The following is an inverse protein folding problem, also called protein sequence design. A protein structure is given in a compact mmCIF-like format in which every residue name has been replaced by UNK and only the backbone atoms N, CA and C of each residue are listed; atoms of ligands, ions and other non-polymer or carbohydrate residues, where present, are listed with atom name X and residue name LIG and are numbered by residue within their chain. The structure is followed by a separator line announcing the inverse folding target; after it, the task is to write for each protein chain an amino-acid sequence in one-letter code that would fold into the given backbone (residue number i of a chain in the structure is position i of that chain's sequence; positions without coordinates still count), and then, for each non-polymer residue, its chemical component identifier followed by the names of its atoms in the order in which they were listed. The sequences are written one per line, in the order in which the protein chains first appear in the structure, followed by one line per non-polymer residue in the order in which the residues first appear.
data_IF_195446544748
#
_entry.id   IF_195446544748
#
_cell.length_a   1.000
_cell.length_b   1.000
_cell.length_c   1.000
_cell.angle_alpha   90.00
_cell.angle_beta   90.00
_cell.angle_gamma   90.00
#
_symmetry.space_group_name_H-M   'P 1'
#
loop_
_entity.id
_entity.type
_entity.pdbx_description
1 polymer ?
#
# COMPACT_ATOMS: atom_id res chain seq x y z
N UNK A 1 8.01 -14.01 -23.47
CA UNK A 1 8.39 -12.85 -22.81
C UNK A 1 7.67 -12.73 -21.43
N UNK A 2 7.98 -12.57 -20.34
CA UNK A 2 6.98 -12.70 -19.38
C UNK A 2 8.07 -11.53 -18.22
N UNK A 3 8.65 -11.47 -18.25
CA UNK A 3 9.40 -9.84 -16.99
C UNK A 3 10.43 -9.09 -17.88
N UNK A 4 10.64 -7.96 -18.35
CA UNK A 4 11.73 -7.10 -18.47
C UNK A 4 12.07 -6.32 -17.03
N UNK A 5 13.67 -6.09 -17.40
CA UNK A 5 14.40 -5.28 -16.13
C UNK A 5 15.22 -4.76 -16.89
N UNK A 6 15.47 -3.27 -17.00
CA UNK A 6 16.45 -2.52 -17.73
C UNK A 6 16.66 -3.28 -19.42
N UNK A 7 17.67 -3.53 -20.00
CA UNK A 7 17.77 -3.99 -21.39
C UNK A 7 17.55 -5.53 -21.42
N UNK A 8 17.37 -6.62 -20.56
CA UNK A 8 16.78 -8.01 -20.37
C UNK A 8 15.45 -8.24 -19.80
N UNK A 9 15.48 -9.40 -21.10
CA UNK A 9 13.94 -9.62 -20.64
C UNK A 9 13.95 -11.44 -20.49
N UNK A 10 13.25 -11.86 -19.60
CA UNK A 10 12.93 -13.24 -18.84
C UNK A 10 11.71 -13.67 -19.60
N UNK A 11 11.94 -15.02 -20.25
CA UNK A 11 11.02 -16.23 -19.74
C UNK A 11 10.44 -16.61 -18.68
N UNK A 12 8.86 -17.24 -18.70
CA UNK A 12 8.43 -17.71 -17.32
C UNK A 12 9.41 -19.28 -17.28
N UNK A 13 9.82 -19.86 -18.02
CA UNK A 13 10.42 -20.97 -18.00
C UNK A 13 12.07 -21.00 -17.31
N UNK A 14 12.59 -19.08 -18.34
CA UNK A 14 14.20 -19.06 -17.34
C UNK A 14 13.80 -18.65 -15.98
N UNK A 15 13.00 -17.89 -15.98
CA UNK A 15 12.58 -17.33 -14.27
C UNK A 15 12.43 -18.77 -13.20
N UNK A 16 11.83 -19.77 -13.83
CA UNK A 16 11.43 -20.73 -12.97
C UNK A 16 12.51 -21.80 -13.37
N UNK A 17 14.06 -21.95 -13.92
CA UNK A 17 15.50 -22.86 -13.88
C UNK A 17 15.89 -21.95 -12.87
N UNK A 18 15.84 -20.77 -13.01
CA UNK A 18 16.86 -19.71 -12.31
C UNK A 18 16.35 -19.87 -10.65
N UNK A 19 14.90 -19.88 -10.25
CA UNK A 19 14.55 -20.29 -9.08
C UNK A 19 15.20 -21.51 -8.66
N UNK A 20 14.58 -22.99 -9.61
CA UNK A 20 15.00 -24.13 -8.70
C UNK A 20 16.58 -24.24 -8.64
N UNK A 21 17.82 -23.62 -9.65
CA UNK A 21 18.78 -23.01 -8.70
C UNK A 21 19.26 -22.33 -7.92
N UNK A 22 18.47 -21.48 -7.79
CA UNK A 22 18.42 -21.10 -6.34
C UNK A 22 18.15 -21.76 -5.44
N UNK A 23 16.79 -22.27 -5.16
CA UNK A 23 16.44 -23.52 -4.35
C UNK A 23 17.70 -24.86 -3.67
N UNK A 24 18.04 -24.99 -4.78
CA UNK A 24 19.41 -26.25 -4.52
C UNK A 24 20.37 -25.31 -3.86
N UNK A 25 20.56 -23.98 -4.45
CA UNK A 25 21.80 -23.11 -3.43
C UNK A 25 21.53 -22.76 -1.99
N UNK A 26 19.78 -22.64 -1.72
CA UNK A 26 19.76 -22.24 -0.77
C UNK A 26 19.68 -24.00 0.00
N UNK A 27 19.15 -24.70 -0.13
CA UNK A 27 18.96 -25.91 0.50
C UNK A 27 20.64 -26.98 1.11
N UNK A 28 21.65 -26.53 -0.14
CA UNK A 28 23.10 -26.57 0.26
C UNK A 28 23.62 -25.75 1.25
N UNK A 29 23.16 -24.91 1.78
CA UNK A 29 23.40 -24.00 3.09
C UNK A 29 22.25 -23.86 4.36
N UNK A 30 21.59 -25.26 3.50
CA UNK A 30 20.75 -25.53 5.11
C UNK A 30 19.63 -25.25 5.23
N UNK A 31 18.93 -24.98 4.12
CA UNK A 31 17.51 -24.12 4.16
C UNK A 31 16.84 -25.48 4.32
N UNK A 32 15.66 -25.55 5.05
CA UNK A 32 14.39 -26.43 5.44
C UNK A 32 13.17 -26.12 5.37
N UNK A 33 12.02 -26.77 5.35
CA UNK A 33 10.71 -26.41 5.00
C UNK A 33 10.42 -26.23 6.62
N UNK A 34 10.02 -24.98 6.62
CA UNK A 34 9.31 -23.56 7.85
C UNK A 34 10.04 -23.02 8.39
N UNK A 35 11.44 -22.72 8.11
CA UNK A 35 12.40 -22.01 7.68
C UNK A 35 11.86 -20.42 7.01
N UNK A 36 12.43 -19.74 8.14
CA UNK A 36 12.22 -18.06 7.46
C UNK A 36 13.64 -17.76 6.68
N UNK A 37 13.45 -16.92 5.76
CA UNK A 37 14.55 -16.53 5.23
C UNK A 37 14.19 -14.57 4.85
N UNK A 38 15.08 -14.14 5.15
CA UNK A 38 15.29 -12.50 5.31
C UNK A 38 15.92 -12.28 3.63
N UNK A 39 14.51 -11.27 3.11
CA UNK A 39 14.58 -10.96 1.63
C UNK A 39 14.39 -9.87 1.56
N UNK A 40 16.39 -9.27 1.41
CA UNK A 40 16.00 -8.00 1.30
C UNK A 40 16.45 -6.79 -0.41
N UNK A 41 15.72 -6.34 -0.82
CA UNK A 41 16.24 -6.44 -2.26
C UNK A 41 15.33 -4.76 -3.05
N UNK A 42 16.32 -4.76 -4.03
CA UNK A 42 15.56 -3.45 -5.06
C UNK A 42 14.42 -4.46 -5.70
N UNK A 43 13.82 -3.78 -6.91
CA UNK A 43 13.18 -4.49 -7.59
C UNK A 43 13.74 -4.71 -8.84
N UNK A 44 13.90 -6.04 -8.73
CA UNK A 44 14.75 -6.82 -9.97
C UNK A 44 14.52 -8.06 -9.89
N UNK A 45 14.49 -8.89 -11.26
CA UNK A 45 14.31 -10.11 -11.26
C UNK A 45 15.06 -11.42 -10.33
N UNK A 46 15.86 -11.00 -9.77
CA UNK A 46 16.27 -12.07 -9.33
C UNK A 46 15.52 -11.72 -7.56
N UNK A 47 14.79 -10.84 -7.30
CA UNK A 47 13.89 -11.09 -6.11
C UNK A 47 12.73 -12.12 -6.24
N UNK A 48 12.36 -12.05 -8.09
CA UNK A 48 11.45 -13.43 -8.18
C UNK A 48 12.17 -14.86 -7.86
N UNK A 49 12.95 -14.77 -8.43
CA UNK A 49 13.57 -15.92 -8.45
C UNK A 49 14.28 -16.12 -7.09
N UNK A 50 14.41 -15.33 -5.98
CA UNK A 50 14.38 -15.92 -4.52
C UNK A 50 13.20 -16.33 -3.91
N UNK A 51 12.07 -15.57 -4.23
CA UNK A 51 10.84 -15.73 -3.45
C UNK A 51 10.52 -17.22 -3.49
N UNK A 52 10.42 -17.21 -5.27
CA UNK A 52 9.98 -18.64 -5.28
C UNK A 52 10.85 -19.54 -5.15
N UNK A 53 12.63 -19.38 -5.01
CA UNK A 53 12.81 -20.39 -4.53
C UNK A 53 12.70 -20.83 -2.96
N UNK A 54 12.58 -19.90 -2.37
CA UNK A 54 12.10 -20.17 -0.70
C UNK A 54 10.66 -20.61 -0.80
N UNK A 55 9.89 -20.49 -1.30
CA UNK A 55 8.41 -20.60 -1.33
C UNK A 55 8.52 -22.33 -1.97
N UNK A 56 9.59 -22.70 -2.68
CA UNK A 56 9.64 -24.44 -3.11
C UNK A 56 10.40 -25.04 -2.34
N UNK A 57 11.31 -24.49 -1.25
CA UNK A 57 11.98 -25.23 -0.36
C UNK A 57 10.73 -25.55 1.22
N UNK A 58 9.36 -24.82 0.67
CA UNK A 58 8.56 -24.81 2.12
C UNK A 58 8.76 -23.85 3.07
N UNK A 59 9.73 -22.59 2.88
CA UNK A 59 10.26 -21.87 3.90
C UNK A 59 9.65 -20.74 3.22
N UNK A 60 9.50 -19.70 4.32
CA UNK A 60 8.99 -18.18 4.52
C UNK A 60 9.00 -17.12 4.29
N UNK A 61 9.30 -16.25 3.36
CA UNK A 61 10.04 -15.02 3.04
C UNK A 61 9.85 -13.96 4.07
N UNK A 62 10.81 -13.40 4.76
CA UNK A 62 10.64 -11.76 5.59
C UNK A 62 10.81 -11.18 4.63
N UNK A 63 10.19 -9.96 4.28
CA UNK A 63 10.48 -9.20 3.18
C UNK A 63 10.68 -7.84 3.98
N UNK A 64 11.94 -7.59 3.98
CA UNK A 64 12.67 -6.33 4.44
C UNK A 64 12.52 -5.20 3.48
N UNK A 65 12.36 -4.20 3.64
CA UNK A 65 12.38 -2.80 2.98
C UNK A 65 13.77 -2.31 2.33
N UNK A 66 14.59 -2.04 1.26
CA UNK A 66 15.74 -1.40 1.02
C UNK A 66 15.92 -0.21 1.20
N UNK A 67 14.75 0.19 1.78
CA UNK A 67 15.07 1.84 2.24
C UNK A 67 15.24 1.75 3.94
N UNK A 68 14.78 1.08 4.35
CA UNK A 68 14.94 0.69 5.97
C UNK A 68 16.97 0.81 6.25
N UNK A 69 16.99 1.50 7.82
CA UNK A 69 18.33 1.82 8.12
C UNK A 69 18.29 0.77 8.83
N UNK A 70 19.69 0.24 9.64
CA UNK A 70 20.75 -0.56 10.36
C UNK A 70 19.16 -0.98 11.45
N UNK A 71 18.89 0.00 12.25
CA UNK A 71 18.08 -0.14 13.28
C UNK A 71 16.99 -1.00 13.18
N UNK A 72 16.26 -0.61 11.69
CA UNK A 72 14.82 -0.89 11.18
C UNK A 72 15.16 -2.18 11.24
N UNK A 73 16.19 -3.05 10.54
CA UNK A 73 16.77 -4.18 10.06
C UNK A 73 16.60 -4.99 11.24
N UNK A 74 17.86 -4.56 11.69
CA UNK A 74 17.83 -5.20 13.14
C UNK A 74 16.60 -5.62 14.08
N UNK A 75 15.62 -4.53 14.23
CA UNK A 75 14.49 -5.13 14.97
C UNK A 75 13.51 -6.03 14.14
N UNK A 76 13.67 -6.20 13.04
CA UNK A 76 12.41 -6.80 12.26
C UNK A 76 13.20 -8.58 12.16
N UNK A 77 14.69 -8.63 11.63
CA UNK A 77 15.48 -9.70 12.34
C UNK A 77 15.15 -10.39 13.91
N UNK A 78 15.25 -9.52 14.52
CA UNK A 78 14.66 -9.76 15.71
C UNK A 78 13.52 -10.29 16.25
N UNK A 79 12.63 -9.83 15.50
CA UNK A 79 11.03 -10.05 15.69
C UNK A 79 10.78 -11.08 14.67
N UNK A 80 11.44 -11.41 13.88
CA UNK A 80 11.12 -12.74 12.75
C UNK A 80 12.00 -13.41 13.07
N UNK A 81 13.63 -13.81 13.74
CA UNK A 81 14.35 -14.63 13.69
C UNK A 81 14.65 -15.14 12.61
N UNK A 82 15.02 -15.15 11.38
CA UNK A 82 15.24 -15.74 9.97
C UNK A 82 16.38 -16.69 10.63
N UNK A 83 16.28 -17.99 9.81
CA UNK A 83 17.57 -18.90 9.54
C UNK A 83 18.41 -18.47 8.88
N UNK A 84 18.40 -17.49 7.87
CA UNK A 84 18.98 -17.37 6.38
C UNK A 84 18.77 -16.34 5.25
N UNK A 85 19.41 -15.20 5.10
CA UNK A 85 18.95 -14.19 4.50
C UNK A 85 19.31 -14.59 2.87
N UNK A 86 19.26 -13.98 2.23
CA UNK A 86 19.06 -13.26 0.18
C UNK A 86 18.95 -12.27 0.40
N UNK A 87 20.00 -11.18 -0.66
CA UNK A 87 19.30 -9.98 -0.79
C UNK A 87 20.78 -9.74 -1.74
N UNK A 88 20.70 -7.98 -1.73
CA UNK A 88 21.77 -7.15 -2.27
C UNK A 88 22.05 -6.23 -1.71
N UNK A 89 21.42 -6.00 -0.97
CA UNK A 89 21.41 -4.64 0.69
C UNK A 89 22.75 -4.86 1.38
N UNK A 90 23.60 -3.96 1.51
CA UNK A 90 24.63 -3.92 2.23
C UNK A 90 24.38 -4.32 4.07
N UNK A 91 23.67 -3.19 4.29
CA UNK A 91 23.14 -3.41 5.92
C UNK A 91 22.62 -4.76 6.36
N UNK A 92 22.06 -5.83 5.27
CA UNK A 92 21.74 -6.96 5.53
C UNK A 92 22.41 -7.92 5.61
N UNK A 93 23.39 -7.71 4.81
CA UNK A 93 24.83 -8.44 4.57
C UNK A 93 25.90 -8.24 5.72
N UNK A 94 25.94 -6.75 6.44
CA UNK A 94 26.93 -6.90 7.78
C UNK A 94 25.76 -7.66 8.66
N UNK A 95 24.36 -7.94 9.08
CA UNK A 95 23.63 -8.26 10.27
C UNK A 95 23.89 -9.89 10.43
N UNK A 96 24.05 -10.39 9.11
CA UNK A 96 23.93 -12.16 8.76
C UNK A 96 24.28 -12.39 7.57
N UNK A 97 25.11 -14.07 7.77
CA UNK A 97 25.71 -14.36 6.25
C UNK A 97 24.43 -14.02 5.61
N UNK A 98 24.75 -13.99 3.93
CA UNK A 98 23.48 -13.25 2.87
C UNK A 98 23.75 -14.51 1.94
N UNK A 99 23.19 -14.78 1.20
CA UNK A 99 23.13 -15.30 0.16
C UNK A 99 22.79 -13.95 -0.96
N UNK A 100 24.10 -13.58 -1.98
CA UNK A 100 23.72 -12.18 -2.95
C UNK A 100 22.97 -12.57 -3.74
N UNK A 101 22.39 -11.76 -4.36
CA UNK A 101 21.65 -11.78 -5.79
C UNK A 101 22.28 -11.59 -6.74
N UNK A 102 23.44 -11.04 -6.59
CA UNK A 102 24.80 -10.57 -7.70
C UNK A 102 25.58 -11.81 -7.66
N UNK A 103 25.03 -12.84 -7.09
CA UNK A 103 26.04 -14.49 -7.39
C UNK A 103 25.35 -14.73 -8.62
N UNK A 104 26.27 -15.33 -9.30
CA UNK A 104 25.31 -16.02 -10.78
C UNK A 104 24.84 -17.60 -10.21
N UNK A 105 23.67 -17.74 -10.34
CA UNK A 105 22.73 -18.96 -10.26
C UNK A 105 23.03 -19.73 -11.60
N UNK A 106 23.37 -20.88 -10.73
CA UNK A 106 23.20 -22.08 -12.27
C UNK A 106 21.80 -22.40 -12.61
N UNK A 107 20.84 -22.07 -13.46
CA UNK A 107 19.77 -22.45 -14.16
C UNK A 107 19.62 -24.17 -14.00
N UNK A 108 18.42 -24.57 -12.81
CA UNK A 108 18.13 -26.04 -12.90
C UNK A 108 16.79 -26.51 -13.36
N UNK A 109 16.82 -27.94 -13.06
CA UNK A 109 15.82 -28.34 -14.21
C UNK A 109 15.07 -29.52 -13.15
N UNK A 110 14.21 -29.13 -12.28
CA UNK A 110 13.19 -29.78 -10.77
C UNK A 110 12.91 -29.51 -10.71
N UNK A 111 11.54 -30.65 -10.02
CA UNK A 111 10.13 -30.75 -9.43
C UNK A 111 10.11 -30.47 -7.94
N UNK A 112 9.54 -29.54 -7.60
CA UNK A 112 9.50 -29.68 -5.99
C UNK A 112 8.02 -29.51 -5.92
N UNK A 113 7.76 -30.18 -4.56
CA UNK A 113 6.46 -30.21 -4.06
C UNK A 113 5.78 -28.83 -3.48
N UNK A 114 4.17 -29.16 -3.87
CA UNK A 114 3.86 -27.53 -3.65
C UNK A 114 3.57 -27.28 -2.23
N UNK A 115 4.22 -26.50 -1.52
CA UNK A 115 4.12 -26.08 -0.23
C UNK A 115 2.23 -26.18 0.37
N UNK A 116 2.40 -26.67 1.78
CA UNK A 116 0.82 -26.73 2.30
C UNK A 116 0.82 -25.27 2.38
N UNK A 117 -0.99 -25.21 1.92
CA UNK A 117 -1.94 -23.99 2.13
C UNK A 117 -1.67 -23.41 3.33
N UNK A 118 -1.85 -24.02 4.67
CA UNK A 118 -1.78 -23.26 6.12
C UNK A 118 -0.08 -23.18 6.13
N UNK A 119 0.77 -23.59 5.29
CA UNK A 119 2.32 -22.83 6.02
C UNK A 119 2.52 -21.46 5.77
N UNK A 120 3.17 -20.98 6.07
CA UNK A 120 3.51 -19.61 6.25
C UNK A 120 4.19 -19.27 4.67
N UNK A 121 3.63 -18.64 4.17
CA UNK A 121 4.57 -18.12 2.90
C UNK A 121 5.07 -17.09 2.96
N UNK A 122 4.55 -15.62 4.18
CA UNK A 122 5.89 -14.69 4.06
C UNK A 122 5.10 -13.58 5.11
N UNK A 123 5.99 -12.62 5.24
CA UNK A 123 5.79 -11.66 6.42
C UNK A 123 6.28 -10.56 5.74
N UNK A 124 5.21 -9.54 5.50
CA UNK A 124 5.02 -8.45 5.37
C UNK A 124 5.26 -7.31 6.79
N UNK A 125 5.79 -5.96 6.47
CA UNK A 125 5.79 -5.23 7.81
C UNK A 125 4.36 -4.22 7.79
N UNK A 126 3.86 -3.78 8.32
CA UNK A 126 3.36 -2.79 8.39
C UNK A 126 3.63 -1.86 9.33
N UNK A 127 3.35 -0.50 9.06
CA UNK A 127 3.23 0.54 10.20
C UNK A 127 2.95 0.41 11.09
N UNK A 128 3.67 -0.06 12.14
CA UNK A 128 2.50 -0.13 13.40
C UNK A 128 1.94 0.77 13.83
N UNK A 129 0.81 1.46 14.13
CA UNK A 129 0.22 2.72 15.26
C UNK A 129 1.25 2.93 16.83
N UNK A 130 1.71 2.14 16.88
CA UNK A 130 2.29 2.01 18.39
C UNK A 130 3.99 2.30 18.70
N UNK A 131 4.47 2.66 16.86
CA UNK A 131 5.94 2.89 16.83
C UNK A 131 6.88 2.25 17.04
N UNK A 132 6.74 0.56 17.14
CA UNK A 132 6.91 -0.61 16.65
C UNK A 132 6.60 -1.38 15.51
N UNK A 133 7.36 -1.44 14.65
CA UNK A 133 7.17 -2.77 13.16
C UNK A 133 6.63 -3.76 13.78
N UNK A 134 5.28 -4.26 13.21
CA UNK A 134 4.35 -5.60 13.26
C UNK A 134 4.72 -6.23 12.10
N UNK A 135 4.96 -7.70 12.07
CA UNK A 135 5.28 -8.48 11.11
C UNK A 135 4.02 -9.16 10.44
N UNK A 136 3.25 -8.82 9.58
CA UNK A 136 1.66 -9.67 8.98
C UNK A 136 2.85 -10.88 8.29
N UNK A 137 1.61 -11.62 8.92
CA UNK A 137 1.96 -13.31 8.58
C UNK A 137 0.50 -13.83 7.39
N UNK A 138 1.26 -14.31 6.12
CA UNK A 138 -0.20 -14.74 5.24
C UNK A 138 1.18 -16.14 5.50
N UNK A 139 0.04 -17.14 5.28
CA UNK A 139 0.13 -18.43 4.74
C UNK A 139 0.36 -18.63 3.29
N UNK A 140 0.64 -19.27 2.49
CA UNK A 140 0.34 -19.92 1.19
C UNK A 140 -1.07 -19.92 0.99
N UNK A 141 -2.16 -20.24 1.59
CA UNK A 141 -3.82 -20.11 1.11
C UNK A 141 -4.31 -18.72 1.25
N UNK A 142 -4.23 -18.00 2.14
CA UNK A 142 -4.36 -16.53 2.09
C UNK A 142 -3.77 -15.70 1.15
N UNK A 143 -2.35 -16.26 1.06
CA UNK A 143 -1.85 -15.07 -0.25
C UNK A 143 -2.21 -15.31 -1.77
N UNK A 144 -2.18 -16.62 -1.99
CA UNK A 144 -3.02 -17.46 -3.00
C UNK A 144 -4.49 -16.80 -3.35
N UNK A 145 -5.30 -16.63 -2.16
CA UNK A 145 -6.70 -15.77 -2.32
C UNK A 145 -6.92 -14.72 -2.70
N UNK A 146 -5.79 -13.79 -1.89
CA UNK A 146 -5.69 -12.61 -1.93
C UNK A 146 -4.85 -12.36 -3.75
N UNK A 147 -4.11 -13.10 -4.36
CA UNK A 147 -3.53 -13.04 -5.64
C UNK A 147 -4.66 -12.93 -6.70
N UNK A 148 -5.81 -14.11 -6.50
CA UNK A 148 -6.87 -14.06 -7.54
C UNK A 148 -8.00 -12.94 -7.01
N UNK A 149 -7.88 -12.43 -5.97
CA UNK A 149 -9.20 -11.51 -5.63
C UNK A 149 -8.50 -10.46 -6.33
N UNK A 150 -7.31 -9.96 -6.49
CA UNK A 150 -6.26 -9.18 -7.23
C UNK A 150 -6.50 -9.06 -9.17
N UNK A 151 -6.22 -10.51 -9.42
CA UNK A 151 -6.58 -10.65 -10.63
C UNK A 151 -7.95 -10.52 -11.05
N UNK A 152 -9.11 -10.64 -10.14
CA UNK A 152 -10.04 -10.72 -10.55
C UNK A 152 -10.57 -8.86 -10.42
N UNK A 153 -10.19 -8.45 -9.66
CA UNK A 153 -10.61 -6.64 -9.26
C UNK A 153 -10.00 -6.07 -10.78
N UNK A 154 -9.06 -6.25 -10.99
CA UNK A 154 -8.21 -5.97 -12.40
C UNK A 154 -8.93 -5.98 -13.64
N UNK A 155 -9.24 -7.29 -13.36
CA UNK A 155 -9.58 -8.02 -14.84
C UNK A 155 -8.33 -8.21 -15.84
N UNK A 156 -7.60 -8.88 -14.62
CA UNK A 156 -6.28 -8.94 -15.30
C UNK A 156 -6.12 -10.23 -16.19
N UNK A 157 -5.60 -10.03 -17.44
CA UNK A 157 -5.65 -11.20 -18.74
C UNK A 157 -3.86 -11.74 -19.15
N UNK A 158 -4.05 -12.57 -19.90
CA UNK A 158 -2.71 -12.78 -20.00
C UNK A 158 -1.88 -12.28 -21.64
N UNK A 159 -2.88 -11.20 -21.89
CA UNK A 159 -2.88 -9.77 -22.89
C UNK A 159 -2.51 -8.27 -22.42
N UNK A 160 -2.33 -8.32 -21.19
CA UNK A 160 -1.94 -6.92 -20.40
C UNK A 160 -0.35 -7.23 -19.90
N UNK A 161 -0.14 -5.75 -20.11
CA UNK A 161 1.35 -5.31 -19.39
C UNK A 161 1.56 -4.26 -18.51
N UNK A 162 2.16 -4.84 -17.93
CA UNK A 162 2.01 -3.92 -16.46
C UNK A 162 3.86 -3.29 -16.56
N UNK A 163 4.01 -2.19 -15.08
CA UNK A 163 5.13 -1.90 -14.84
C UNK A 163 4.96 -1.71 -13.35
N UNK A 164 6.04 -2.41 -13.06
CA UNK A 164 6.08 -2.23 -11.45
C UNK A 164 7.07 -1.26 -10.67
N UNK A 165 6.97 -0.49 -9.80
CA UNK A 165 7.78 0.69 -9.71
C UNK A 165 7.64 0.27 -7.90
N UNK A 166 6.32 -0.04 -7.38
CA UNK A 166 6.09 -0.39 -5.75
C UNK A 166 7.06 -1.16 -5.36
N UNK A 167 7.94 -0.94 -4.26
CA UNK A 167 8.75 -2.48 -3.67
C UNK A 167 8.05 -3.65 -3.26
N UNK A 168 8.99 -4.40 -3.56
CA UNK A 168 8.48 -5.86 -3.68
C UNK A 168 8.35 -6.17 -2.42
N UNK A 169 9.38 -5.59 -1.26
CA UNK A 169 9.05 -5.54 0.08
C UNK A 169 7.73 -4.94 0.97
N UNK A 170 6.54 -4.07 -0.05
CA UNK A 170 5.60 -3.92 0.20
C UNK A 170 4.26 -4.91 -0.01
N UNK A 171 3.48 -5.44 0.40
CA UNK A 171 2.39 -5.91 -0.15
C UNK A 171 1.30 -5.85 -1.60
N UNK A 172 1.12 -4.13 -1.89
CA UNK A 172 0.87 -4.36 -3.06
C UNK A 172 1.95 -4.36 -4.24
N UNK A 173 3.44 -3.98 -3.99
CA UNK A 173 4.05 -4.52 -5.05
C UNK A 173 4.61 -5.58 -5.38
N UNK A 174 4.58 -6.74 -4.42
CA UNK A 174 4.73 -8.15 -4.02
C UNK A 174 3.94 -8.92 -5.17
N UNK A 175 2.12 -8.68 -4.74
CA UNK A 175 0.85 -8.94 -5.01
C UNK A 175 0.56 -8.56 -6.35
N UNK A 176 1.39 -7.44 -7.12
CA UNK A 176 0.95 -6.95 -8.35
C UNK A 176 2.12 -8.06 -9.50
N UNK A 177 3.46 -8.36 -8.96
CA UNK A 177 4.07 -9.25 -9.14
C UNK A 177 4.27 -10.54 -9.50
N UNK A 178 3.39 -11.17 -8.06
CA UNK A 178 2.73 -12.66 -8.63
C UNK A 178 1.54 -12.71 -9.16
N UNK A 179 0.91 -11.89 -9.08
CA UNK A 179 -0.26 -11.92 -9.53
C UNK A 179 0.18 -11.70 -11.09
N UNK A 180 0.69 -10.84 -11.83
CA UNK A 180 0.88 -10.77 -12.92
C UNK A 180 1.62 -11.81 -13.77
N UNK A 181 2.45 -12.60 -13.00
CA UNK A 181 3.06 -13.79 -13.67
C UNK A 181 2.32 -14.95 -13.60
N UNK A 182 1.23 -15.53 -12.57
CA UNK A 182 0.84 -16.74 -12.65
C UNK A 182 -0.41 -16.39 -13.57
N UNK A 183 -1.03 -14.99 -13.81
CA UNK A 183 -2.19 -14.61 -14.92
C UNK A 183 -1.25 -15.04 -16.41
N UNK A 184 0.27 -14.95 -16.09
CA UNK A 184 1.20 -14.59 -17.57
C UNK A 184 0.98 -13.29 -18.31
N UNK A 185 0.61 -12.71 -17.29
CA UNK A 185 0.59 -10.99 -17.95
C UNK A 185 2.34 -10.72 -18.24
N UNK A 186 2.36 -9.77 -19.20
CA UNK A 186 4.00 -9.31 -19.06
C UNK A 186 4.36 -7.76 -17.85
N UNK A 187 5.38 -8.58 -17.32
CA UNK A 187 5.58 -7.06 -16.50
C UNK A 187 6.70 -6.74 -16.59
N UNK A 188 7.05 -4.92 -16.39
CA UNK A 188 8.27 -4.51 -16.33
C UNK A 188 8.43 -4.17 -14.79
N UNK A 189 9.93 -4.24 -14.34
CA UNK A 189 10.26 -3.94 -13.02
C UNK A 189 10.95 -2.71 -13.14
N UNK A 190 10.75 -1.72 -12.48
CA UNK A 190 11.63 -0.63 -12.35
C UNK A 190 12.36 -0.71 -10.70
N UNK A 191 13.73 -0.30 -11.12
CA UNK A 191 14.47 -0.28 -9.97
C UNK A 191 14.17 0.91 -8.53
N UNK A 192 13.70 1.76 -8.96
CA UNK A 192 12.73 3.17 -8.58
C UNK A 192 12.35 3.65 -9.43
N UNK A 193 11.48 4.60 -8.99
CA UNK A 193 10.56 5.59 -9.37
C UNK A 193 11.72 6.20 -10.40
N UNK A 194 11.10 6.69 -11.88
CA UNK A 194 11.63 7.76 -12.67
C UNK A 194 10.53 8.05 -13.31
N UNK A 195 9.77 9.80 -13.24
CA UNK A 195 8.63 9.98 -14.11
C UNK A 195 8.59 9.91 -15.64
N UNK A 196 9.62 10.11 -16.44
CA UNK A 196 9.81 10.30 -17.76
C UNK A 196 10.29 8.58 -18.08
N UNK A 197 10.95 7.92 -17.71
CA UNK A 197 11.28 6.87 -17.63
C UNK A 197 9.81 5.60 -17.75
N UNK A 198 8.83 5.94 -16.66
CA UNK A 198 7.44 5.44 -16.58
C UNK A 198 7.04 5.71 -18.24
N UNK A 199 6.67 7.11 -18.30
CA UNK A 199 6.30 7.49 -19.29
C UNK A 199 6.36 6.78 -20.95
N UNK A 200 7.79 6.75 -20.86
CA UNK A 200 9.00 6.31 -22.14
C UNK A 200 8.21 5.01 -22.05
N UNK A 201 8.41 4.28 -20.89
CA UNK A 201 8.07 3.05 -21.32
C UNK A 201 6.39 2.51 -21.42
N UNK A 202 5.75 3.39 -20.96
CA UNK A 202 4.38 2.95 -21.46
C UNK A 202 3.36 2.76 -23.23
N UNK A 203 4.45 4.04 -23.15
CA UNK A 203 4.57 3.98 -24.75
C UNK A 203 4.93 3.08 -25.32
N UNK A 204 6.35 2.83 -25.57
CA UNK A 204 7.51 1.78 -25.77
C UNK A 204 7.06 0.43 -25.70
N UNK A 205 6.44 -0.25 -24.74
CA UNK A 205 5.58 -1.39 -24.22
C UNK A 205 4.65 -1.45 -24.12
N UNK A 206 3.58 -0.68 -24.44
CA UNK A 206 2.33 -0.16 -24.54
C UNK A 206 1.59 -0.61 -23.31
N UNK A 207 1.77 -0.56 -22.22
CA UNK A 207 1.34 -0.73 -21.03
C UNK A 207 0.43 -0.46 -20.68
N UNK A 208 -0.59 -1.31 -20.58
CA UNK A 208 -2.17 -1.46 -19.82
C UNK A 208 -3.10 -1.24 -18.95
N UNK A 209 -2.18 -1.65 -17.67
CA UNK A 209 -2.48 -1.22 -16.73
C UNK A 209 -0.93 -0.63 -15.85
N UNK A 210 -1.29 1.15 -15.27
CA UNK A 210 -0.86 1.65 -14.39
C UNK A 210 -0.90 1.64 -13.33
N UNK A 211 0.32 1.70 -12.06
CA UNK A 211 -0.10 1.33 -11.13
C UNK A 211 0.36 2.46 -10.29
N UNK A 212 -0.76 3.50 -10.02
CA UNK A 212 -0.33 4.98 -9.42
C UNK A 212 -1.09 4.62 -7.77
N UNK A 213 0.50 5.16 -6.77
CA UNK A 213 0.15 5.90 -5.45
C UNK A 213 0.32 6.98 -5.60
N UNK A 214 -0.07 7.62 -4.42
CA UNK A 214 -0.16 9.25 -4.87
C UNK A 214 0.70 10.06 -5.25
N UNK A 215 1.86 9.77 -4.88
CA UNK A 215 3.84 10.37 -5.44
C UNK A 215 3.27 10.32 -7.03
N UNK A 216 2.79 9.07 -7.64
CA UNK A 216 3.19 8.80 -9.10
C UNK A 216 2.04 9.98 -9.69
N UNK A 217 1.10 9.82 -8.89
CA UNK A 217 -0.37 10.63 -9.51
C UNK A 217 0.06 12.26 -9.71
N UNK A 218 0.32 12.43 -8.24
CA UNK A 218 1.06 14.17 -8.64
C UNK A 218 1.95 14.06 -9.39
N UNK A 219 2.94 13.36 -9.80
CA UNK A 219 4.00 13.39 -10.97
C UNK A 219 3.26 13.85 -12.22
N UNK A 220 2.19 12.78 -12.37
CA UNK A 220 2.05 12.60 -13.85
C UNK A 220 0.79 14.21 -13.71
N UNK A 221 0.63 14.22 -12.83
CA UNK A 221 -0.77 15.82 -12.77
C UNK A 221 0.62 17.20 -13.29
N UNK A 222 1.63 16.74 -12.92
CA UNK A 222 2.11 18.09 -12.61
C UNK A 222 3.28 18.01 -14.08
N UNK A 223 3.55 16.68 -14.74
CA UNK A 223 4.57 17.15 -15.72
C UNK A 223 3.98 17.36 -16.99
N UNK A 224 5.09 18.69 -17.56
CA UNK A 224 5.15 19.69 -18.30
C UNK A 224 4.87 19.11 -19.86
N UNK A 225 4.68 17.84 -20.22
CA UNK A 225 5.15 17.61 -21.40
C UNK A 225 4.37 15.95 -21.32
N UNK A 226 3.11 15.81 -20.59
CA UNK A 226 2.79 14.55 -20.85
C UNK A 226 1.66 14.09 -21.44
N UNK A 227 1.51 15.35 -22.72
CA UNK A 227 0.44 14.77 -23.92
C UNK A 227 1.88 14.81 -25.32
N UNK A 228 2.95 14.71 -24.34
CA UNK A 228 3.95 14.11 -25.71
C UNK A 228 4.43 12.73 -26.00
N UNK A 229 3.65 11.80 -24.89
CA UNK A 229 3.70 10.67 -24.92
C UNK A 229 2.31 9.65 -25.31
N UNK A 230 2.73 8.90 -26.20
CA UNK A 230 1.64 7.98 -26.47
C UNK A 230 1.17 7.00 -25.34
N UNK A 231 -0.02 7.50 -24.38
CA UNK A 231 -0.92 6.66 -23.28
C UNK A 231 -2.35 5.79 -24.29
N UNK A 232 -2.23 5.98 -25.37
CA UNK A 232 -3.33 5.13 -25.64
C UNK A 232 -3.14 3.13 -25.63
N UNK A 233 -2.71 2.90 -25.27
CA UNK A 233 -2.39 1.91 -24.37
C UNK A 233 -3.16 1.46 -23.40
N UNK A 234 -3.09 2.60 -22.30
CA UNK A 234 -3.78 2.39 -21.13
C UNK A 234 -4.97 2.23 -21.13
N UNK A 235 -5.55 1.08 -20.35
CA UNK A 235 -6.91 0.73 -20.11
C UNK A 235 -7.69 1.49 -19.15
N UNK A 236 -7.12 1.88 -18.38
CA UNK A 236 -7.18 2.40 -17.32
C UNK A 236 -5.82 3.22 -16.17
N UNK A 237 -5.55 3.81 -15.14
CA UNK A 237 -4.53 3.92 -14.45
C UNK A 237 -5.31 3.75 -12.75
N UNK A 238 -5.01 2.68 -11.89
CA UNK A 238 -5.24 2.19 -10.46
C UNK A 238 -4.24 2.85 -9.61
N UNK A 239 -5.30 3.67 -8.93
CA UNK A 239 -5.04 4.36 -7.68
C UNK A 239 -5.09 3.98 -6.52
N UNK A 240 -4.34 3.69 -5.65
CA UNK A 240 -4.58 2.71 -4.80
C UNK A 240 -3.38 2.79 -3.14
N UNK A 241 -3.46 2.27 -1.54
CA UNK A 241 -2.88 2.61 -1.32
C UNK A 241 -2.97 4.26 0.12
N UNK A 242 -3.68 5.12 -0.81
CA UNK A 242 -3.42 6.44 -0.22
C UNK A 242 -5.24 7.12 -0.77
N UNK A 243 -5.67 7.87 0.27
CA UNK A 243 -6.78 8.53 -0.62
C UNK A 243 -6.48 9.08 -1.83
N UNK A 244 -7.75 9.08 -2.67
CA UNK A 244 -7.72 9.74 -3.56
C UNK A 244 -7.90 11.29 -3.75
N UNK A 245 -7.23 12.42 -4.27
CA UNK A 245 -6.94 13.76 -4.84
C UNK A 245 -7.77 13.73 -5.73
N UNK A 246 -9.05 14.31 -6.12
CA UNK A 246 -10.29 13.70 -7.16
C UNK A 246 -9.44 15.31 -8.11
N UNK A 247 -9.18 16.75 -7.89
CA UNK A 247 -8.57 17.21 -8.63
C UNK A 247 -7.52 16.85 -9.30
N UNK A 248 -6.41 15.80 -9.00
CA UNK A 248 -5.13 15.45 -9.38
C UNK A 248 -5.94 14.55 -10.66
N UNK A 249 -6.22 13.51 -10.08
CA UNK A 249 -7.44 12.73 -11.44
C UNK A 249 -7.88 13.22 -12.13
N UNK A 250 -8.96 14.11 -11.88
CA UNK A 250 -9.23 14.79 -13.00
C UNK A 250 -8.31 15.80 -14.07
N UNK A 251 -7.54 15.87 -13.47
CA UNK A 251 -6.38 17.08 -14.36
C UNK A 251 -5.51 16.05 -15.07
N UNK A 252 -5.30 14.84 -14.62
CA UNK A 252 -4.50 13.69 -15.34
C UNK A 252 -5.26 13.00 -16.47
N UNK A 253 -7.11 12.98 -16.21
CA UNK A 253 -7.77 12.51 -17.25
C UNK A 253 -8.24 13.42 -18.15
N UNK A 254 -8.20 14.72 -17.86
CA UNK A 254 -8.21 15.76 -18.36
C UNK A 254 -7.55 16.41 -19.86
N UNK A 255 -6.02 15.57 -19.38
CA UNK A 255 -4.54 15.82 -20.45
C UNK A 255 -4.67 14.96 -21.08
N UNK A 256 -4.70 13.18 -20.47
CA UNK A 256 -4.59 12.20 -21.03
C UNK A 256 -6.26 11.14 -21.87
N UNK A 257 -6.80 11.76 -21.19
CA UNK A 257 -8.58 10.82 -21.70
C UNK A 257 -8.06 9.62 -20.74
N UNK A 258 -7.31 9.10 -20.19
CA UNK A 258 -6.95 8.06 -19.25
C UNK A 258 -7.80 7.64 -18.08
N UNK A 259 -8.72 6.96 -17.79
CA UNK A 259 -9.73 7.03 -16.17
C UNK A 259 -9.06 5.90 -15.39
N UNK A 260 -9.27 6.67 -14.04
CA UNK A 260 -9.03 6.20 -12.93
C UNK A 260 -9.72 5.13 -12.38
N UNK A 261 -9.25 4.18 -11.99
CA UNK A 261 -9.93 3.33 -10.69
C UNK A 261 -9.37 3.03 -9.54
N UNK A 262 -10.35 3.22 -8.38
CA UNK A 262 -9.61 2.94 -6.98
C UNK A 262 -9.95 1.67 -6.68
N UNK A 263 -9.04 1.15 -5.49
CA UNK A 263 -9.07 0.19 -4.55
C UNK A 263 -8.13 0.16 -3.57
N UNK A 264 -9.04 -0.45 -2.39
CA UNK A 264 -8.94 -0.58 -1.01
C UNK A 264 -8.25 -2.11 -0.49
N UNK A 265 -7.39 -1.89 0.42
CA UNK A 265 -6.76 -2.97 1.08
C UNK A 265 -5.25 -3.01 1.97
N UNK A 266 -5.37 -3.81 2.83
CA UNK A 266 -4.37 -3.30 3.79
C UNK A 266 -3.15 -4.66 3.55
N UNK A 267 -1.99 -4.44 4.34
CA UNK A 267 -1.01 -5.90 4.71
C UNK A 267 -1.65 -6.70 5.20
N UNK A 268 -2.96 -6.52 5.75
CA UNK A 268 -3.38 -7.75 6.92
C UNK A 268 -4.70 -8.30 5.72
N UNK A 269 -5.27 -7.30 5.22
CA UNK A 269 -6.23 -8.58 4.10
C UNK A 269 -6.03 -7.34 2.82
N UNK A 270 -4.95 -8.19 1.55
CA UNK A 270 -4.59 -7.22 0.63
C UNK A 270 -5.92 -6.54 -0.42
N UNK A 271 -6.75 -7.24 -0.72
CA UNK A 271 -7.73 -6.56 -1.13
C UNK A 271 -9.34 -7.20 -0.33
N UNK A 272 -9.66 -5.34 -0.30
CA UNK A 272 -10.96 -5.55 0.20
C UNK A 272 -11.71 -5.30 -0.69
N UNK A 273 -11.79 -3.83 -1.53
CA UNK A 273 -12.76 -3.30 -2.21
C UNK A 273 -12.20 -2.76 -3.60
N UNK A 274 -13.07 -3.00 -4.66
CA UNK A 274 -12.51 -2.47 -5.85
C UNK A 274 -13.51 -1.66 -6.58
N UNK A 275 -12.95 -0.42 -7.60
CA UNK A 275 -14.41 0.20 -8.42
C UNK A 275 -14.38 -0.96 -9.42
N UNK A 276 -15.55 -0.53 -10.26
CA UNK A 276 -15.86 -1.14 -11.64
C UNK A 276 -14.74 -0.44 -12.18
N UNK A 277 -14.23 -1.30 -13.15
CA UNK A 277 -13.70 -0.46 -14.55
C UNK A 277 -14.17 0.13 -15.83
N UNK A 278 -15.49 0.04 -15.45
CA UNK A 278 -16.21 0.99 -16.35
C UNK A 278 -17.11 1.70 -15.56
N UNK A 279 -16.68 3.25 -15.26
CA UNK A 279 -18.04 3.93 -14.82
C UNK A 279 -17.50 3.97 -12.79
N UNK A 280 -16.32 4.00 -13.03
CA UNK A 280 -15.39 4.25 -11.38
C UNK A 280 -15.92 5.62 -10.90
N UNK A 281 -16.19 5.31 -9.82
CA UNK A 281 -16.36 6.65 -8.60
C UNK A 281 -15.41 7.07 -7.85
N UNK A 282 -14.74 7.78 -7.68
CA UNK A 282 -13.46 8.28 -7.26
C UNK A 282 -13.35 8.77 -6.01
N UNK A 283 -15.55 8.87 -5.55
CA UNK A 283 -15.70 9.37 -4.19
C UNK A 283 -15.81 8.32 -3.16
N UNK A 284 -16.02 7.00 -3.56
CA UNK A 284 -15.53 6.10 -3.25
C UNK A 284 -14.17 4.88 -3.43
N UNK A 285 -14.24 3.98 -2.46
CA UNK A 285 -13.02 2.67 -2.94
C UNK A 285 -13.51 1.48 -3.44
N UNK A 286 -14.67 1.69 -4.03
CA UNK A 286 -15.64 0.47 -4.53
C UNK A 286 -16.15 0.20 -3.86
N UNK A 287 -16.55 -1.56 -4.57
CA UNK A 287 -17.38 -2.58 -3.32
C UNK A 287 -16.55 -3.21 -2.97
N UNK A 288 -16.84 -3.98 -2.10
CA UNK A 288 -16.00 -5.35 -1.39
C UNK A 288 -16.18 -6.43 -2.72
N UNK A 289 -14.63 -6.56 -2.86
CA UNK A 289 -14.58 -7.91 -4.15
C UNK A 289 -15.18 -8.87 -4.05
N UNK A 290 -15.38 -10.03 -4.84
CA UNK A 290 -16.32 -11.43 -4.28
C UNK A 290 -15.67 -12.26 -3.75
N UNK A 291 -15.66 -12.74 -2.88
CA UNK A 291 -14.97 -13.55 -1.91
C UNK A 291 -14.93 -12.69 -0.34
N UNK A 292 -15.18 -11.07 -0.12
CA UNK A 292 -14.94 -10.46 0.53
C UNK A 292 -16.52 -9.73 1.06
N UNK A 293 -16.11 -9.79 2.51
CA UNK A 293 -17.14 -9.43 3.33
C UNK A 293 -17.02 -8.37 4.11
N UNK A 294 -17.82 -7.37 3.75
CA UNK A 294 -17.58 -5.82 4.81
C UNK A 294 -18.69 -5.62 5.50
N UNK A 295 -18.60 -5.30 6.84
CA UNK A 295 -19.61 -4.56 7.69
C UNK A 295 -19.15 -3.29 8.19
N UNK A 296 -19.83 -2.45 8.77
CA UNK A 296 -20.12 -1.11 9.55
C UNK A 296 -20.28 -1.45 10.99
N UNK A 297 -19.18 -1.33 12.12
CA UNK A 297 -19.68 -1.70 13.23
C UNK A 297 -19.46 -0.16 14.37
N UNK A 298 -20.32 0.63 14.97
CA UNK A 298 -20.33 1.27 15.91
C UNK A 298 -18.42 1.24 16.34
N UNK A 299 -18.16 2.22 16.43
CA UNK A 299 -16.96 2.93 17.38
C UNK A 299 -16.98 2.47 18.97
N UNK A 300 -18.47 2.52 19.51
CA UNK A 300 -18.97 2.58 20.83
C UNK A 300 -19.17 1.55 21.52
N UNK A 301 -19.71 0.51 21.03
CA UNK A 301 -20.12 -1.31 21.25
C UNK A 301 -19.68 -2.29 20.41
N UNK A 302 -19.40 -1.71 19.27
CA UNK A 302 -19.08 -2.60 18.61
C UNK A 302 -19.81 -3.41 17.33
N UNK A 303 -21.67 -2.77 17.70
CA UNK A 303 -22.70 -3.37 17.17
C UNK A 303 -22.63 -3.24 15.64
N UNK A 304 -23.27 -3.62 14.82
CA UNK A 304 -23.51 -3.50 13.63
C UNK A 304 -24.46 -2.64 13.09
N UNK A 305 -23.50 -1.49 12.56
CA UNK A 305 -25.06 -0.42 12.15
C UNK A 305 -25.22 -0.56 10.66
N UNK A 306 -26.54 0.22 10.13
CA UNK A 306 -27.11 -0.01 8.98
C UNK A 306 -26.56 0.89 8.13
N UNK A 307 -26.75 0.51 6.61
CA UNK A 307 -26.08 1.34 5.55
C UNK A 307 -26.26 3.16 5.83
N UNK A 308 -25.19 4.08 4.82
CA UNK A 308 -25.13 4.78 5.82
C UNK A 308 -24.78 4.86 6.61
N UNK A 309 -24.31 4.80 7.73
CA UNK A 309 -24.20 5.04 9.11
C UNK A 309 -22.39 4.72 8.89
N UNK A 310 -21.68 5.53 9.83
CA UNK A 310 -20.50 5.95 10.00
C UNK A 310 -19.71 5.01 11.31
N UNK A 311 -18.89 4.03 11.11
CA UNK A 311 -18.49 3.48 12.07
C UNK A 311 -17.08 2.62 11.48
N UNK A 312 -16.49 1.89 12.36
CA UNK A 312 -15.61 0.86 12.08
C UNK A 312 -15.63 -0.04 10.88
N UNK A 313 -15.02 -0.33 9.78
CA UNK A 313 -14.94 -0.71 8.72
C UNK A 313 -14.36 -2.52 9.16
N UNK A 314 -15.30 -3.75 9.09
CA UNK A 314 -14.69 -4.67 9.68
C UNK A 314 -14.70 -5.65 8.59
N UNK A 315 -13.78 -6.52 8.03
CA UNK A 315 -14.13 -7.09 6.77
C UNK A 315 -13.53 -8.79 7.20
N UNK A 316 -14.13 -9.79 6.16
CA UNK A 316 -14.01 -11.06 6.55
C UNK A 316 -13.62 -11.46 5.43
N UNK A 317 -12.68 -12.51 4.78
CA UNK A 317 -12.09 -13.27 3.76
C UNK A 317 -11.03 -14.37 4.10
N UNK A 318 -11.16 -14.77 3.12
CA UNK A 318 -9.88 -16.40 3.11
C UNK A 318 -8.32 -15.63 2.80
N UNK A 319 -8.50 -14.19 2.40
CA UNK A 319 -7.28 -13.88 2.06
C UNK A 319 -7.04 -13.34 3.46
N UNK A 320 -7.61 -12.81 4.76
CA UNK A 320 -7.20 -12.33 5.67
C UNK A 320 -5.90 -12.77 6.37
N UNK A 321 -4.13 -12.03 7.27
CA UNK A 321 -3.76 -12.36 7.15
C UNK A 321 -3.63 -13.73 8.92
N UNK A 322 -2.87 -14.77 8.79
CA UNK A 322 -2.86 -16.06 9.98
C UNK A 322 -2.48 -14.79 11.23
N UNK A 323 -1.99 -13.98 11.19
CA UNK A 323 -1.78 -12.97 12.04
C UNK A 323 -0.45 -12.45 12.25
N UNK A 324 0.24 -11.58 13.56
CA UNK A 324 1.18 -10.82 13.62
C UNK A 324 2.19 -11.28 14.31
N UNK A 325 3.44 -11.11 14.35
CA UNK A 325 4.47 -10.84 15.04
C UNK A 325 4.63 -9.90 15.81
N UNK A 326 4.74 -9.71 17.03
CA UNK A 326 4.64 -11.01 17.93
C UNK A 326 2.93 -10.98 18.12
N UNK A 327 2.99 -12.31 18.62
CA UNK A 327 1.71 -13.14 18.52
C UNK A 327 0.96 -12.18 19.38
N UNK A 328 1.09 -11.75 20.34
CA UNK A 328 0.24 -10.82 21.24
C UNK A 328 -0.12 -9.68 20.40
N UNK A 329 0.43 -9.17 19.69
CA UNK A 329 -0.32 -7.92 18.77
C UNK A 329 -1.13 -8.53 17.67
N UNK A 330 -1.43 -9.82 17.36
CA UNK A 330 -3.27 -10.36 17.34
C UNK A 330 -4.25 -10.51 18.45
N UNK A 331 -3.92 -10.33 19.29
CA UNK A 331 -4.76 -9.99 20.39
C UNK A 331 -6.10 -8.79 20.25
N UNK A 332 -6.99 -9.17 19.69
CA UNK A 332 -8.37 -7.62 19.60
C UNK A 332 -8.46 -7.57 18.22
N UNK A 333 -7.57 -8.39 17.12
CA UNK A 333 -8.00 -7.43 16.07
C UNK A 333 -8.47 -8.43 15.22
N UNK A 334 -9.10 -9.40 15.84
CA UNK A 334 -10.28 -10.54 15.00
C UNK A 334 -11.38 -10.03 15.82
N UNK A 335 -12.38 -10.13 15.74
CA UNK A 335 -13.93 -10.38 16.20
C UNK A 335 -14.51 -11.53 15.22
N UNK A 336 -14.04 -12.41 16.22
CA UNK A 336 -14.52 -13.80 15.39
C UNK A 336 -13.81 -14.01 14.41
N UNK A 337 -14.85 -14.25 13.10
CA UNK A 337 -13.75 -13.90 11.42
C UNK A 337 -13.57 -12.92 10.97
N UNK A 338 -13.62 -11.74 12.16
CA UNK A 338 -14.03 -10.31 11.25
C UNK A 338 -12.86 -9.69 11.67
N UNK A 339 -12.03 -9.23 10.52
CA UNK A 339 -10.69 -8.41 10.75
C UNK A 339 -11.31 -6.97 10.94
N UNK A 340 -10.83 -6.32 11.96
CA UNK A 340 -10.91 -4.96 12.66
C UNK A 340 -9.70 -4.17 11.79
N UNK A 341 -10.42 -3.02 10.74
CA UNK A 341 -9.11 -2.59 10.07
C UNK A 341 -8.78 -1.32 10.65
N UNK A 342 -9.06 -1.22 11.70
CA UNK A 342 -9.03 0.24 12.21
C UNK A 342 -9.41 1.62 11.43
N UNK A 343 -10.26 1.41 9.71
CA UNK A 343 -10.05 2.32 9.11
C UNK A 343 -12.01 2.96 9.58
N UNK A 344 -12.50 4.02 9.20
CA UNK A 344 -13.30 4.66 9.74
C UNK A 344 -14.52 4.91 8.54
N UNK A 345 -15.58 4.19 7.92
CA UNK A 345 -16.52 4.59 6.97
C UNK A 345 -17.62 3.88 6.77
N UNK A 346 -18.22 4.22 5.98
CA UNK A 346 -19.58 3.77 5.76
C UNK A 346 -19.98 3.14 4.59
N UNK A 347 -20.77 1.77 4.40
CA UNK A 347 -21.29 1.51 3.21
C UNK A 347 -22.84 2.00 3.03
N UNK A 348 -22.99 2.45 1.71
CA UNK A 348 -24.02 3.04 0.98
C UNK A 348 -25.43 1.80 0.55
N UNK A 349 -26.35 2.19 0.29
CA UNK A 349 -27.29 1.66 0.23
C UNK A 349 -26.94 0.78 -1.38
N UNK A 350 -26.34 1.35 -1.81
CA UNK A 350 -25.74 0.37 -3.06
C UNK A 350 -24.72 -0.52 -2.89
N UNK A 351 -24.20 -0.61 -1.85
CA UNK A 351 -23.16 -1.23 -1.20
C UNK A 351 -21.34 -0.89 -1.64
N UNK A 352 -21.52 0.93 -1.87
CA UNK A 352 -20.04 1.11 -2.17
C UNK A 352 -19.79 1.63 -0.61
N UNK A 353 -18.76 0.96 -0.61
CA UNK A 353 -17.62 1.74 0.40
C UNK A 353 -16.80 3.06 -0.11
N UNK A 354 -17.24 3.93 1.38
CA UNK A 354 -15.98 5.08 1.28
C UNK A 354 -15.61 5.10 2.39
N UNK A 355 -14.34 5.62 3.11
CA UNK A 355 -13.10 5.42 3.87
C UNK A 355 -13.44 6.62 3.96
N UNK A 356 -13.90 7.32 5.72
CA UNK A 356 -13.65 8.59 5.73
C UNK A 356 -12.23 9.39 7.08
N UNK A 357 -12.02 8.19 7.94
CA UNK A 357 -10.38 8.30 8.08
C UNK A 357 -10.24 7.01 8.93
N UNK A 358 -9.13 6.86 9.74
CA UNK A 358 -9.04 5.84 10.76
C UNK A 358 -9.51 6.15 12.15
N UNK A 359 -9.76 5.36 12.58
CA UNK A 359 -10.60 5.28 14.37
C UNK A 359 -9.75 6.12 15.40
N UNK A 360 -8.33 5.38 15.14
CA UNK A 360 -7.00 5.99 15.96
C UNK A 360 -6.68 8.06 15.64
N UNK A 361 -6.51 7.95 14.60
CA UNK A 361 -7.04 9.70 13.25
C UNK A 361 -8.24 10.67 14.25
N UNK A 362 -9.76 10.04 14.60
CA UNK A 362 -10.18 10.69 14.82
C UNK A 362 -10.12 11.63 15.76
N UNK A 363 -10.40 12.78 15.66
CA UNK A 363 -10.86 14.06 16.55
C UNK A 363 -11.07 13.95 17.80
N UNK A 364 -11.20 14.05 18.85
CA UNK A 364 -12.46 14.23 19.88
C UNK A 364 -12.79 15.53 20.54
N UNK A 365 -13.53 16.23 19.60
CA UNK A 365 -13.74 17.74 19.92
C UNK A 365 -15.52 17.49 20.86
N UNK A 366 -15.70 18.13 21.85
CA UNK A 366 -16.74 17.94 22.30
C UNK A 366 -17.51 16.84 23.19
N UNK A 367 -16.91 15.66 22.18
CA UNK A 367 -17.48 14.32 22.46
C UNK A 367 -17.88 14.10 20.92
N UNK A 368 -18.15 14.88 20.39
CA UNK A 368 -17.82 14.53 18.36
C UNK A 368 -16.85 14.02 17.85
N UNK A 369 -17.13 12.96 17.32
CA UNK A 369 -15.66 12.43 16.16
C UNK A 369 -16.05 13.34 15.20
N UNK A 370 -14.40 13.41 14.69
CA UNK A 370 -14.20 14.84 13.67
C UNK A 370 -13.28 13.60 12.89
N UNK A 371 -13.52 13.70 11.34
CA UNK A 371 -12.34 13.18 10.83
C UNK A 371 -11.24 13.98 9.96
N UNK A 372 -10.36 14.33 10.50
CA UNK A 372 -9.33 14.99 9.51
C UNK A 372 -9.20 15.03 7.95
N UNK A 373 -9.70 13.85 7.54
CA UNK A 373 -9.33 13.62 5.94
C UNK A 373 -10.94 14.49 5.08
N UNK A 374 -11.74 14.81 6.13
CA UNK A 374 -13.11 15.73 5.91
C UNK A 374 -12.71 17.30 5.38
N UNK A 375 -11.71 17.80 6.55
CA UNK A 375 -11.56 18.75 6.56
C UNK A 375 -10.22 19.29 5.52
N UNK A 376 -9.28 18.47 5.95
CA UNK A 376 -7.99 18.48 4.99
C UNK A 376 -8.72 18.30 3.19
N UNK A 377 -9.86 17.60 2.78
CA UNK A 377 -10.44 18.00 1.78
C UNK A 377 -11.11 19.40 1.09
N UNK A 378 -11.83 19.86 2.51
CA UNK A 378 -11.84 21.52 2.54
C UNK A 378 -11.12 22.45 1.60
N UNK A 379 -9.94 21.72 2.39
CA UNK A 379 -8.60 23.04 2.44
C UNK A 379 -7.99 22.64 1.25
N UNK A 380 -7.89 21.54 0.90
CA UNK A 380 -7.04 21.32 -0.62
C UNK A 380 -8.09 21.54 -1.91
N UNK A 381 -9.34 22.23 -1.72
CA UNK A 381 -10.11 22.55 -2.70
C UNK A 381 -10.16 24.35 -3.00
N UNK A 382 -8.99 24.87 -2.15
CA UNK A 382 -8.39 26.18 -2.00
C UNK A 382 -7.34 26.51 -3.15
N UNK A 383 -7.39 27.54 -3.84
CA UNK A 383 -6.06 27.50 -5.07
C UNK A 383 -4.64 27.83 -4.52
N UNK A 384 -4.44 28.25 -3.21
CA UNK A 384 -3.38 28.82 -2.72
C UNK A 384 -2.66 27.57 -1.66
N UNK A 385 -3.65 25.93 -1.22
CA UNK A 385 -3.55 25.23 -0.51
C UNK A 385 -2.65 24.48 -1.87
N UNK A 386 -1.66 24.18 -1.23
CA UNK A 386 -0.46 22.73 -1.96
C UNK A 386 -0.28 21.75 -1.48
N UNK A 387 -0.55 21.72 0.04
CA UNK A 387 -0.98 20.20 0.66
C UNK A 387 -0.89 20.85 1.65
N UNK A 388 -2.03 20.03 2.60
CA UNK A 388 -2.10 20.05 3.76
C UNK A 388 -2.55 18.73 5.00
N UNK A 389 -2.54 19.04 6.61
CA UNK A 389 -2.81 17.70 7.37
C UNK A 389 -3.39 18.08 8.61
N UNK A 390 -4.38 17.55 8.95
CA UNK A 390 -4.97 18.09 10.03
C UNK A 390 -4.90 17.05 11.39
N UNK A 391 -4.74 17.37 12.66
CA UNK A 391 -4.60 16.75 13.40
C UNK A 391 -5.09 16.97 14.79
N UNK A 392 -5.50 16.17 15.85
CA UNK A 392 -6.36 16.97 17.09
C UNK A 392 -4.76 17.00 18.02
N UNK A 393 -5.14 18.20 19.18
CA UNK A 393 -4.09 18.50 20.13
C UNK A 393 -4.99 18.30 21.08
N UNK A 394 -4.36 18.08 22.37
CA UNK A 394 -5.27 17.71 23.69
C UNK A 394 -5.60 19.56 23.89
N UNK A 395 -6.64 19.64 24.39
CA UNK A 395 -7.32 20.84 24.60
C UNK A 395 -8.28 20.90 25.78
N UNK A 396 -7.96 21.62 26.72
CA UNK A 396 -8.87 21.51 28.09
C UNK A 396 -10.19 21.26 28.15
N UNK A 397 -10.59 22.12 27.26
CA UNK A 397 -11.99 22.59 27.33
C UNK A 397 -12.93 21.62 26.66
N UNK A 398 -12.32 21.20 25.36
CA UNK A 398 -12.73 20.53 24.39
C UNK A 398 -12.43 18.95 24.07
N UNK A 399 -11.52 18.63 25.00
CA UNK A 399 -10.98 17.24 24.52
C UNK A 399 -9.86 17.16 24.02
N UNK A 400 -10.06 17.80 22.62
CA UNK A 400 -8.95 17.89 21.73
C UNK A 400 -9.57 18.98 21.13
N UNK A 401 -8.34 19.65 20.51
CA UNK A 401 -8.72 21.04 19.55
C UNK A 401 -8.46 20.65 18.14
N UNK A 402 -8.89 21.00 17.09
CA UNK A 402 -8.47 21.18 15.77
C UNK A 402 -7.46 21.81 14.99
N UNK A 403 -6.05 20.87 14.58
CA UNK A 403 -5.47 22.11 14.36
C UNK A 403 -4.79 21.52 12.37
N UNK A 404 -5.00 22.62 12.11
CA UNK A 404 -4.65 22.32 10.53
C UNK A 404 -3.15 22.84 9.95
N UNK A 405 -2.13 22.11 9.25
CA UNK A 405 -1.22 22.09 9.46
C UNK A 405 -1.15 22.56 7.87
N UNK A 406 -0.33 23.63 6.94
CA UNK A 406 -1.12 24.16 5.74
C UNK A 406 0.56 24.49 4.58
N UNK A 407 0.98 23.95 3.56
CA UNK A 407 1.68 24.32 2.65
C UNK A 407 0.57 25.42 1.74
N UNK A 408 1.14 26.25 1.42
CA UNK A 408 0.49 26.91 0.43
C UNK A 408 1.90 27.38 -0.72
N UNK A 409 0.91 27.63 -2.13
CA UNK A 409 1.90 27.89 -3.28
C UNK A 409 1.96 29.49 -3.40
N UNK A 410 0.76 30.21 -2.55
CA UNK A 410 0.76 31.64 -2.75
C UNK A 410 -0.36 32.16 -1.42
N UNK A 411 0.41 33.19 -0.96
CA UNK A 411 0.05 34.12 -0.15
C UNK A 411 -1.51 33.63 0.23
N UNK A 412 -1.80 33.52 1.43
CA UNK A 412 -3.22 33.32 2.21
C UNK A 412 -3.06 33.45 3.52
N UNK A 413 -4.38 33.85 4.31
CA UNK A 413 -4.19 34.05 5.74
C UNK A 413 -5.23 33.28 6.44
N UNK A 414 -4.85 33.05 7.47
CA UNK A 414 -5.11 31.52 8.36
C UNK A 414 -6.88 31.74 8.29
N UNK A 415 -7.51 32.99 8.82
CA UNK A 415 -8.60 32.85 8.91
C UNK A 415 -9.63 33.18 7.71
N UNK A 416 -9.09 33.23 6.59
CA UNK A 416 -9.58 32.78 5.43
C UNK A 416 -9.79 31.32 5.43
N UNK A 417 -8.74 30.47 5.49
CA UNK A 417 -9.18 29.11 5.74
C UNK A 417 -10.02 28.69 6.04
N UNK A 418 -9.86 29.32 7.64
CA UNK A 418 -10.96 28.47 8.92
C UNK A 418 -12.39 29.13 8.31
N UNK A 419 -12.51 30.49 7.39
CA UNK A 419 -13.90 30.43 7.68
C UNK A 419 -14.62 29.68 6.54
N UNK A 420 -13.64 29.58 5.33
CA UNK A 420 -13.81 28.24 4.38
C UNK A 420 -14.17 26.80 4.73
N UNK A 421 -13.80 26.30 5.83
CA UNK A 421 -13.91 25.27 6.31
C UNK A 421 -15.60 25.59 7.06
N UNK A 422 -15.79 26.67 7.85
CA UNK A 422 -16.99 27.22 8.79
C UNK A 422 -17.64 26.99 8.15
N UNK A 423 -17.84 27.54 6.33
CA UNK A 423 -18.95 27.73 5.59
C UNK A 423 -19.67 26.66 4.73
N UNK A 424 -18.23 25.44 4.69
CA UNK A 424 -18.68 23.95 4.25
C UNK A 424 -18.93 22.90 4.95
N UNK A 425 -18.33 22.83 6.63
CA UNK A 425 -18.68 21.52 7.12
C UNK A 425 -18.90 22.50 8.86
N UNK A 426 -19.84 22.05 9.81
CA UNK A 426 -20.60 22.18 11.00
C UNK A 426 -19.57 22.50 12.09
N UNK A 427 -20.32 23.35 12.75
CA UNK A 427 -18.84 24.78 14.19
C UNK A 427 -17.84 23.82 14.21
N UNK A 428 -18.52 22.22 14.71
CA UNK A 428 -17.60 21.51 15.84
C UNK A 428 -16.42 21.15 14.39
N UNK A 429 -16.56 21.25 13.47
CA UNK A 429 -15.45 20.47 12.75
C UNK A 429 -14.42 21.79 12.09
N UNK A 430 -14.93 23.04 12.44
CA UNK A 430 -13.90 23.68 12.20
C UNK A 430 -12.43 23.94 13.06
N UNK A 431 -10.93 24.32 12.53
CA UNK A 431 -9.95 24.04 12.67
C UNK A 431 -9.72 25.39 14.01
N UNK A 432 -9.42 25.24 15.18
CA UNK A 432 -9.05 26.10 16.44
C UNK A 432 -8.08 26.98 15.41
N UNK A 433 -7.41 26.77 14.56
CA UNK A 433 -6.08 27.17 14.10
C UNK A 433 -5.14 26.58 13.03
N UNK A 434 -4.66 27.44 12.45
CA UNK A 434 -4.35 26.81 10.85
C UNK A 434 -3.06 27.36 11.63
N UNK A 435 -1.27 26.33 10.92
CA UNK A 435 -0.41 26.72 11.01
C UNK A 435 0.36 26.75 9.58
N UNK A 436 1.05 27.62 9.27
CA UNK A 436 1.69 27.21 8.05
C UNK A 436 3.21 26.62 7.70
N UNK A 437 3.45 25.70 7.29
CA UNK A 437 4.79 24.35 7.28
C UNK A 437 5.31 24.67 5.54
N UNK A 438 6.59 24.84 5.71
CA UNK A 438 7.27 24.04 4.28
C UNK A 438 6.78 23.31 3.84
N UNK A 439 6.51 22.05 4.44
CA UNK A 439 6.65 20.89 4.10
C UNK A 439 5.88 19.67 4.94
N UNK A 440 4.87 19.35 4.54
CA UNK A 440 3.98 17.96 5.12
C UNK A 440 4.79 16.91 4.91
N UNK A 441 4.87 16.30 6.63
CA UNK A 441 5.99 14.83 6.31
C UNK A 441 4.98 13.54 6.27
N UNK A 442 5.66 13.16 5.23
CA UNK A 442 4.72 11.89 4.71
C UNK A 442 6.13 10.88 4.95
N UNK A 443 5.36 9.44 4.86
CA UNK A 443 5.90 8.28 4.23
C UNK A 443 6.50 8.17 2.71
N UNK A 444 7.23 7.72 2.30
CA UNK A 444 7.23 6.94 0.90
C UNK A 444 6.09 6.71 0.05
N UNK A 445 5.43 5.61 0.86
CA UNK A 445 3.92 5.28 0.57
C UNK A 445 3.20 6.98 0.08
N UNK A 446 3.71 8.06 0.23
CA UNK A 446 2.93 9.30 0.46
C UNK A 446 1.58 9.19 1.83
N UNK A 447 1.75 8.41 2.86
CA UNK A 447 1.07 8.51 4.04
C UNK A 447 1.75 9.42 5.02
N UNK A 448 0.77 10.77 5.38
CA UNK A 448 0.64 11.72 6.17
C UNK A 448 1.77 11.39 8.10
N UNK A 449 3.11 12.08 8.26
CA UNK A 449 3.18 11.28 9.43
C UNK A 449 2.61 12.79 10.73
N UNK A 450 1.28 12.58 11.11
CA UNK A 450 0.74 13.03 11.39
C UNK A 450 1.39 13.31 12.94
N UNK A 451 2.01 11.95 13.93
CA UNK A 451 3.14 12.15 14.65
C UNK A 451 3.58 13.38 15.26
N UNK A 452 4.73 13.46 13.66
CA UNK A 452 5.97 14.06 13.26
C UNK A 452 4.98 15.77 13.77
N UNK A 453 3.40 16.23 13.13
CA UNK A 453 2.92 17.11 13.17
C UNK A 453 2.80 17.68 15.17
N UNK A 454 2.41 16.91 15.32
CA UNK A 454 1.79 17.12 16.86
C UNK A 454 2.85 17.10 17.68
N UNK A 455 4.15 16.49 17.66
CA UNK A 455 5.25 16.62 18.16
C UNK A 455 5.91 17.85 18.20
N UNK A 456 5.88 18.69 17.03
CA UNK A 456 6.00 19.85 16.66
C UNK A 456 5.04 20.92 17.82
N UNK A 457 6.28 21.65 19.05
CA UNK A 457 5.43 22.92 19.70
C UNK A 457 5.63 23.67 18.75
N UNK A 458 4.27 23.79 18.67
CA UNK A 458 3.59 25.19 17.49
C UNK A 458 3.80 26.01 18.45
N UNK A 459 4.68 27.05 18.81
CA UNK A 459 4.65 28.37 19.51
C UNK A 459 3.27 29.19 18.98
N UNK A 460 2.53 29.56 19.39
CA UNK A 460 1.87 31.27 18.83
C UNK A 460 2.71 32.61 19.01
N UNK A 461 2.37 32.61 17.43
CA UNK A 461 2.51 33.79 16.59
C UNK A 461 1.73 34.98 17.00
#
# INVERSE_FOLDING_TARGET
MALAFEEREYSLPQLDALANGMAAALEQRGVRPGDRIALMSSNRPEFVVALWAVWRLGASAVLLSPAWKRTEVENALTLTAPSHAVGDHPVLAELMPMLSLDEAITPEQRAFEAPSADSDALFVFSSGTTGMPKAVRHTHGSFAVAVRHWRDALHLSSADRMQIMTPPSHILGLLNIVMALETGAWIRLHRRFDIDMMLHHIETDRITIEMAVAPIALALAAHSDLESYDLSSLRYIMWCATPVTRSVAETVTGRTGVSWVTAYGTSELPVIACNDIEGARLDTVGRPVPGVRARIVSLEDGEPLPPGAVGEIQVCSDSAMAGYLPDSATAGVFSGSWYRTGDVGFLDVDGWLRITDRAKEMIKVRGFQVAPAEIEAVLQGHPAVEDCAVFGVPDTANGEAIVAAVKTCSPVEADELIALVADRLASYKQPSRVVFVPEIPRLPSGKVLRRVLKERQWTSV
#
